data_IF_996907444237
#
_entry.id   IF_996907444237
#
_cell.length_a   1.000
_cell.length_b   1.000
_cell.length_c   1.000
_cell.angle_alpha   90.00
_cell.angle_beta   90.00
_cell.angle_gamma   90.00
#
_symmetry.space_group_name_H-M   'P 1'
#
loop_
_entity.id
_entity.type
_entity.pdbx_description
1 polymer ?
#
# COMPACT_ATOMS: atom_id res chain seq x y z
N UNK A 1 8.78 23.98 8.99
CA UNK A 1 8.21 22.68 9.68
C UNK A 1 8.43 21.35 8.53
N UNK A 2 8.98 20.28 8.60
CA UNK A 2 9.41 19.44 7.59
C UNK A 2 8.07 19.05 7.54
N UNK A 3 7.36 18.81 6.06
CA UNK A 3 6.61 18.09 6.14
C UNK A 3 6.01 16.31 6.18
N UNK A 4 6.07 15.61 6.78
CA UNK A 4 6.04 14.18 7.20
C UNK A 4 4.72 13.98 6.38
N UNK A 5 5.59 12.89 5.85
CA UNK A 5 4.62 11.55 4.58
C UNK A 5 3.37 11.12 5.32
N UNK A 6 2.74 10.86 5.63
CA UNK A 6 1.71 9.95 6.06
C UNK A 6 1.50 8.86 5.33
N UNK A 7 1.85 7.51 5.90
CA UNK A 7 1.57 6.06 5.59
C UNK A 7 0.62 5.33 6.49
N UNK A 8 -0.94 4.75 5.96
CA UNK A 8 -1.81 4.70 6.24
C UNK A 8 -1.76 2.93 6.81
N UNK A 9 -1.59 2.65 7.68
CA UNK A 9 -1.43 0.65 8.15
C UNK A 9 -2.62 0.19 8.31
N UNK A 10 -3.21 -0.39 7.79
CA UNK A 10 -4.45 -1.42 7.73
C UNK A 10 -4.23 -3.18 7.71
N UNK A 11 -4.70 -4.06 8.43
CA UNK A 11 -5.00 -5.04 8.55
C UNK A 11 -6.19 -6.29 8.32
N UNK A 12 -5.82 -6.79 7.38
CA UNK A 12 -6.72 -7.55 6.87
C UNK A 12 -7.57 -8.99 7.95
N UNK A 13 -8.71 -8.76 8.13
CA UNK A 13 -9.27 -9.75 9.44
C UNK A 13 -10.94 -10.25 9.21
N UNK A 14 -10.86 -10.75 8.19
CA UNK A 14 -12.10 -11.09 7.52
C UNK A 14 -12.98 -11.46 8.65
N UNK A 15 -14.04 -11.34 8.93
CA UNK A 15 -15.18 -12.01 9.72
C UNK A 15 -15.64 -13.09 9.15
N UNK A 16 -15.80 -14.79 9.80
CA UNK A 16 -15.99 -15.52 9.36
C UNK A 16 -17.87 -15.47 9.26
N UNK A 17 -18.00 -15.93 7.90
CA UNK A 17 -19.66 -15.48 7.75
C UNK A 17 -20.15 -16.78 8.40
N UNK A 18 -21.38 -16.29 9.43
CA UNK A 18 -21.97 -17.48 10.46
C UNK A 18 -22.77 -18.43 9.50
N UNK A 19 -22.50 -19.88 9.85
CA UNK A 19 -22.94 -20.47 8.47
C UNK A 19 -21.83 -21.71 8.62
N UNK A 20 -21.07 -21.35 8.87
CA UNK A 20 -20.07 -22.82 9.22
C UNK A 20 -19.86 -23.34 10.89
N UNK A 21 -20.61 -24.03 10.82
CA UNK A 21 -20.59 -25.46 12.57
C UNK A 21 -19.53 -24.80 13.11
N UNK A 22 -19.59 -24.14 14.54
CA UNK A 22 -18.67 -24.91 15.61
C UNK A 22 -18.28 -26.69 15.41
N UNK A 23 -17.14 -27.00 14.61
CA UNK A 23 -16.52 -28.27 14.60
C UNK A 23 -16.22 -28.43 13.72
N UNK A 24 -15.93 -27.67 12.04
CA UNK A 24 -15.55 -27.31 11.09
C UNK A 24 -15.00 -26.52 10.60
N UNK A 25 -13.59 -26.19 11.26
CA UNK A 25 -12.78 -25.19 11.43
C UNK A 25 -12.27 -25.23 9.95
N UNK A 26 -12.89 -24.00 9.17
CA UNK A 26 -12.36 -24.04 7.53
C UNK A 26 -10.58 -23.79 7.93
N UNK A 27 -10.03 -24.69 8.00
CA UNK A 27 -8.61 -24.84 8.03
C UNK A 27 -8.28 -23.88 6.63
N UNK A 28 -9.26 -24.03 5.00
CA UNK A 28 -9.28 -23.04 4.16
C UNK A 28 -9.33 -21.27 3.76
N UNK A 29 -9.42 -21.06 4.80
CA UNK A 29 -9.57 -19.59 4.64
C UNK A 29 -8.32 -18.86 5.65
N UNK A 30 -7.10 -19.50 4.95
CA UNK A 30 -5.70 -19.47 6.21
C UNK A 30 -5.27 -17.94 5.98
N UNK A 31 -4.64 -17.71 7.41
CA UNK A 31 -3.97 -16.53 8.17
C UNK A 31 -3.68 -17.17 9.84
N UNK A 32 -2.68 -16.89 10.39
CA UNK A 32 -2.42 -17.53 11.55
C UNK A 32 -2.97 -16.94 12.54
N UNK A 33 -3.94 -15.53 12.22
CA UNK A 33 -4.59 -15.28 13.08
C UNK A 33 -5.90 -15.69 13.08
N UNK A 34 -6.57 -15.92 14.26
CA UNK A 34 -7.81 -16.25 13.88
C UNK A 34 -8.87 -15.63 15.10
N UNK A 35 -8.54 -14.69 15.64
CA UNK A 35 -9.14 -13.76 16.43
C UNK A 35 -8.87 -12.19 16.13
N UNK A 36 -9.67 -11.31 16.52
CA UNK A 36 -8.87 -10.00 16.39
C UNK A 36 -7.85 -9.49 17.68
N UNK A 37 -8.14 -10.46 18.87
CA UNK A 37 -7.20 -10.38 19.63
C UNK A 37 -5.85 -10.67 19.41
N UNK A 38 -5.56 -11.70 18.17
CA UNK A 38 -4.28 -12.32 17.82
C UNK A 38 -3.87 -10.99 16.81
N UNK A 39 -4.76 -10.30 16.22
CA UNK A 39 -4.48 -9.41 14.96
C UNK A 39 -4.08 -7.97 16.03
N UNK A 40 -4.80 -8.05 17.13
CA UNK A 40 -4.48 -7.07 17.80
C UNK A 40 -2.96 -6.70 18.56
N UNK A 41 -2.66 -8.09 18.93
CA UNK A 41 -1.42 -8.13 19.65
C UNK A 41 0.06 -8.22 18.39
N UNK A 42 -0.30 -8.68 16.99
CA UNK A 42 0.35 -8.33 15.84
C UNK A 42 0.37 -6.69 15.40
N UNK A 43 -1.04 -5.97 15.65
CA UNK A 43 -0.69 -4.64 15.54
C UNK A 43 0.85 -4.13 16.11
N UNK A 44 0.62 -4.54 17.66
CA UNK A 44 1.31 -3.74 18.70
C UNK A 44 3.00 -4.00 18.45
N UNK A 45 2.96 -5.80 17.66
CA UNK A 45 4.37 -5.68 17.31
C UNK A 45 4.91 -5.26 15.75
N UNK A 46 3.94 -5.48 14.88
CA UNK A 46 4.26 -4.51 13.49
C UNK A 46 4.59 -2.67 14.09
N UNK A 47 3.57 -1.87 14.82
CA UNK A 47 4.24 -0.79 15.53
C UNK A 47 5.35 -0.63 15.94
N UNK A 48 6.21 -1.48 16.30
CA UNK A 48 7.44 -1.58 17.09
C UNK A 48 8.13 -1.99 15.90
N UNK A 49 8.17 -2.57 15.11
CA UNK A 49 8.62 -2.90 13.60
C UNK A 49 9.01 -1.60 12.70
N UNK A 50 8.03 -0.77 12.74
CA UNK A 50 7.64 -0.02 12.03
C UNK A 50 8.35 1.45 12.74
N UNK A 51 8.21 1.17 14.40
CA UNK A 51 8.63 2.81 14.41
C UNK A 51 10.31 2.73 14.56
N UNK A 52 11.00 1.42 14.18
CA UNK A 52 12.38 1.65 13.89
C UNK A 52 12.55 2.16 12.37
N UNK A 53 11.73 1.78 11.71
CA UNK A 53 12.14 2.10 10.20
C UNK A 53 11.68 3.46 10.40
N UNK A 54 10.48 4.11 11.38
CA UNK A 54 10.32 5.71 11.10
C UNK A 54 11.41 6.65 11.91
N UNK A 55 12.38 6.20 12.88
CA UNK A 55 13.72 6.41 13.17
C UNK A 55 14.75 6.40 12.37
N UNK A 56 15.11 5.45 11.27
CA UNK A 56 15.94 5.53 10.14
C UNK A 56 15.75 6.49 9.28
N UNK A 57 13.89 7.18 9.14
CA UNK A 57 13.88 8.02 8.43
C UNK A 57 13.68 9.58 8.56
N UNK A 58 14.90 9.50 9.81
CA UNK A 58 14.68 10.71 10.97
C UNK A 58 12.91 11.45 11.02
N UNK A 59 12.05 11.09 11.20
CA UNK A 59 10.67 11.19 11.01
C UNK A 59 10.33 11.75 10.00
N UNK A 60 10.46 11.83 8.89
CA UNK A 60 10.00 12.65 7.62
C UNK A 60 8.95 11.64 7.34
N UNK A 61 8.64 10.40 7.84
CA UNK A 61 7.62 9.90 7.63
C UNK A 61 6.76 9.16 8.98
N UNK A 62 5.50 9.15 8.94
CA UNK A 62 4.68 8.58 9.96
C UNK A 62 3.87 7.89 9.71
N UNK A 63 3.35 6.59 10.55
CA UNK A 63 2.61 5.56 10.18
C UNK A 63 1.31 5.72 11.14
N UNK A 64 0.12 5.80 10.76
CA UNK A 64 -0.96 5.54 11.27
C UNK A 64 -2.37 5.11 10.71
N UNK A 65 -3.16 5.06 11.35
CA UNK A 65 -4.72 4.27 11.48
C UNK A 65 -4.82 3.30 12.03
N UNK A 66 -3.64 2.08 11.88
CA UNK A 66 -3.80 0.64 12.37
C UNK A 66 -5.11 0.26 12.31
N UNK A 67 -5.61 0.25 11.20
CA UNK A 67 -7.04 -0.10 11.09
C UNK A 67 -7.46 -1.39 10.77
N UNK A 68 -8.16 -2.37 10.90
CA UNK A 68 -8.72 -3.38 11.30
C UNK A 68 -10.07 -3.86 9.99
N UNK A 69 -9.75 -4.18 8.88
CA UNK A 69 -10.40 -4.46 7.86
C UNK A 69 -11.40 -5.77 7.84
N UNK A 70 -12.85 -5.84 7.85
CA UNK A 70 -13.63 -6.82 8.58
C UNK A 70 -13.87 -7.41 7.04
N UNK A 71 -14.70 -6.43 6.36
CA UNK A 71 -15.54 -6.59 5.54
C UNK A 71 -15.39 -5.92 4.03
N UNK A 72 -15.76 -5.78 3.20
CA UNK A 72 -15.73 -5.06 2.01
C UNK A 72 -15.74 -3.22 2.04
N UNK A 73 -16.90 -3.32 2.85
CA UNK A 73 -17.57 -1.78 3.26
C UNK A 73 -16.34 -0.79 3.71
N UNK A 74 -15.50 -1.84 5.02
CA UNK A 74 -14.61 -1.09 5.98
C UNK A 74 -13.40 -0.48 4.82
N UNK A 75 -13.05 -1.01 3.46
CA UNK A 75 -12.09 -1.08 3.06
C UNK A 75 -12.64 0.36 2.07
N UNK A 76 -13.83 -0.14 1.57
CA UNK A 76 -14.28 1.09 0.77
C UNK A 76 -14.49 2.45 1.64
N UNK A 77 -14.94 2.39 2.90
CA UNK A 77 -14.63 3.57 3.79
C UNK A 77 -13.51 4.07 4.04
N UNK A 78 -12.25 3.01 4.01
CA UNK A 78 -11.08 3.58 4.57
C UNK A 78 -10.58 4.35 3.47
N UNK A 79 -10.91 3.62 1.57
CA UNK A 79 -10.38 4.29 0.51
C UNK A 79 -10.89 6.04 0.61
N UNK A 80 -12.10 6.07 0.56
CA UNK A 80 -12.45 7.47 0.92
C UNK A 80 -11.77 8.49 1.90
N UNK A 81 -11.84 8.03 3.13
CA UNK A 81 -10.86 8.74 3.91
C UNK A 81 -9.50 8.89 3.56
N UNK A 82 -8.67 7.97 2.86
CA UNK A 82 -7.67 8.15 2.38
C UNK A 82 -7.69 8.77 1.20
N UNK A 83 -8.02 8.92 0.37
CA UNK A 83 -8.17 9.67 -0.85
C UNK A 83 -8.47 10.91 -0.89
N UNK A 84 -9.60 11.60 0.14
CA UNK A 84 -9.92 12.73 0.58
C UNK A 84 -9.29 13.61 1.85
N UNK A 85 -7.93 12.77 2.21
CA UNK A 85 -7.23 12.92 3.37
C UNK A 85 -5.70 13.72 3.14
N UNK A 86 -4.88 13.66 4.09
CA UNK A 86 -3.72 13.95 4.10
C UNK A 86 -2.59 13.12 4.25
N UNK A 87 -2.88 11.51 3.68
CA UNK A 87 -2.32 10.19 3.13
C UNK A 87 -1.32 10.36 1.67
N UNK A 88 -0.38 9.98 1.99
CA UNK A 88 0.84 9.70 1.08
C UNK A 88 0.62 8.49 0.56
N UNK A 89 0.36 7.20 1.41
CA UNK A 89 0.12 5.61 1.00
C UNK A 89 -0.22 5.17 1.56
N UNK A 90 -0.43 3.43 1.67
CA UNK A 90 -0.97 3.24 2.30
C UNK A 90 -0.21 1.37 2.26
N UNK A 91 -0.59 0.69 3.52
CA UNK A 91 0.19 -0.48 4.00
C UNK A 91 -0.45 -1.18 3.99
N UNK A 92 -0.96 -2.24 3.60
CA UNK A 92 -2.13 -3.40 3.56
C UNK A 92 -1.31 -4.92 4.51
N UNK A 93 -1.43 -5.04 5.84
CA UNK A 93 -0.46 -6.11 6.59
C UNK A 93 -1.75 -7.36 6.56
N UNK A 94 -1.49 -8.41 5.27
CA UNK A 94 -2.36 -9.21 4.95
C UNK A 94 -2.31 -10.49 6.05
N UNK A 95 -2.94 -9.90 6.94
CA UNK A 95 -2.92 -11.31 8.05
C UNK A 95 -3.89 -12.58 8.30
N UNK A 96 -4.76 -12.30 7.10
CA UNK A 96 -5.28 -13.46 6.31
C UNK A 96 -5.67 -13.51 5.41
N UNK A 97 -6.46 -14.46 4.11
CA UNK A 97 -7.11 -14.29 3.08
C UNK A 97 -7.43 -13.32 2.90
N UNK A 98 -7.83 -12.95 1.90
CA UNK A 98 -9.41 -11.95 1.40
C UNK A 98 -9.64 -11.84 -0.37
N UNK A 99 -10.07 -13.09 -0.63
CA UNK A 99 -10.23 -13.38 -2.33
C UNK A 99 -11.42 -12.23 -2.25
N UNK A 100 -12.40 -11.83 -1.55
CA UNK A 100 -13.67 -11.31 -1.89
C UNK A 100 -13.72 -9.91 -2.11
N UNK A 101 -12.48 -9.22 -1.38
CA UNK A 101 -12.32 -7.95 -1.24
C UNK A 101 -11.37 -7.34 -1.72
N UNK A 102 -10.29 -8.25 -2.85
CA UNK A 102 -9.41 -7.53 -3.30
C UNK A 102 -9.66 -6.57 -4.28
N UNK A 103 -10.77 -6.62 -4.96
CA UNK A 103 -11.44 -5.39 -5.80
C UNK A 103 -11.65 -4.09 -5.53
N UNK A 104 -11.70 -3.75 -4.10
CA UNK A 104 -11.85 -2.88 -3.44
C UNK A 104 -10.95 -2.34 -3.16
N UNK A 105 -9.78 -2.58 -3.06
CA UNK A 105 -8.22 -2.40 -2.98
C UNK A 105 -7.73 -1.43 -4.20
N UNK A 106 -8.82 -1.56 -5.22
CA UNK A 106 -8.17 -1.26 -6.71
C UNK A 106 -8.77 -0.01 -6.83
N UNK A 107 -9.99 0.27 -5.59
CA UNK A 107 -10.32 1.53 -6.03
C UNK A 107 -9.46 3.00 -5.47
N UNK A 108 -8.17 2.44 -4.61
CA UNK A 108 -7.62 3.35 -4.04
C UNK A 108 -6.40 4.01 -5.35
N UNK A 109 -6.07 5.38 -5.48
CA UNK A 109 -6.00 6.21 -6.22
C UNK A 109 -4.29 7.07 -5.34
N UNK A 110 -4.11 5.82 -4.59
CA UNK A 110 -2.71 6.52 -3.78
C UNK A 110 -1.29 5.25 -4.14
N UNK A 111 -0.55 5.40 -3.93
CA UNK A 111 0.36 3.92 -3.46
C UNK A 111 -0.04 2.91 -2.04
N UNK A 112 -0.20 1.86 -2.80
CA UNK A 112 -0.04 0.50 -1.68
C UNK A 112 0.59 -0.41 -2.00
N UNK A 113 1.15 -0.79 -0.63
CA UNK A 113 1.95 -2.09 -0.45
C UNK A 113 1.39 -3.06 -0.27
N UNK A 114 1.07 -3.80 -0.88
CA UNK A 114 0.64 -5.31 0.04
C UNK A 114 1.94 -6.01 0.94
N UNK A 115 1.65 -6.29 2.40
CA UNK A 115 2.93 -6.90 3.32
C UNK A 115 2.50 -8.36 3.44
N UNK A 116 2.77 -9.26 3.01
CA UNK A 116 2.84 -10.74 3.90
C UNK A 116 3.69 -10.96 4.33
N UNK A 117 3.89 -11.49 5.39
CA UNK A 117 5.16 -12.23 6.45
C UNK A 117 4.78 -13.81 5.63
N UNK A 118 6.03 -14.21 5.69
CA UNK A 118 6.13 -16.02 4.88
C UNK A 118 6.68 -16.84 5.53
N UNK A 119 8.32 -16.22 5.91
CA UNK A 119 8.92 -16.95 6.84
C UNK A 119 8.83 -16.70 8.32
N UNK A 120 9.06 -15.27 8.66
CA UNK A 120 8.88 -15.01 10.21
C UNK A 120 7.53 -15.20 11.02
N UNK A 121 7.77 -16.04 11.76
CA UNK A 121 6.56 -16.34 12.79
C UNK A 121 5.69 -15.11 13.38
N UNK A 122 4.91 -15.05 12.96
CA UNK A 122 3.64 -15.77 12.44
C UNK A 122 2.90 -15.52 10.92
N UNK A 123 3.52 -16.88 10.28
CA UNK A 123 3.12 -16.41 8.61
C UNK A 123 1.98 -16.19 8.40
N UNK A 124 1.87 -15.03 7.53
CA UNK A 124 0.67 -14.48 7.03
C UNK A 124 -0.43 -15.44 6.36
N UNK A 125 -1.24 -15.51 5.88
CA UNK A 125 -1.91 -16.07 4.81
C UNK A 125 -2.15 -15.50 3.36
N UNK A 126 -2.36 -14.42 3.48
CA UNK A 126 -1.99 -13.45 2.79
C UNK A 126 -0.68 -13.86 1.34
N UNK A 127 0.41 -14.37 1.78
CA UNK A 127 1.61 -14.62 0.84
C UNK A 127 1.00 -15.45 -0.01
N UNK A 128 0.06 -16.64 0.12
CA UNK A 128 -0.45 -17.42 -0.69
C UNK A 128 -1.15 -16.83 -1.94
N UNK A 129 -1.65 -15.50 -2.04
CA UNK A 129 -2.43 -14.67 -3.01
C UNK A 129 -1.13 -14.01 -4.02
N UNK A 130 0.21 -13.41 -3.35
CA UNK A 130 0.75 -12.64 -3.97
C UNK A 130 1.11 -12.95 -5.27
N UNK A 131 1.18 -13.88 -5.80
CA UNK A 131 1.22 -14.20 -7.32
C UNK A 131 -0.29 -13.89 -8.43
N UNK A 132 -1.49 -14.05 -7.61
CA UNK A 132 -2.82 -13.61 -8.45
C UNK A 132 -2.56 -12.23 -8.19
N UNK A 133 -2.54 -11.38 -6.38
CA UNK A 133 -2.76 -9.83 -6.92
C UNK A 133 -1.42 -9.70 -8.02
N UNK A 134 -0.58 -9.96 -8.01
CA UNK A 134 0.48 -8.92 -9.37
C UNK A 134 -0.13 -9.24 -10.54
N UNK A 135 -0.53 -10.61 -10.76
CA UNK A 135 -1.45 -10.67 -12.19
C UNK A 135 -2.61 -10.15 -12.73
N UNK A 136 -3.36 -9.64 -10.89
CA UNK A 136 -4.16 -8.67 -11.35
C UNK A 136 -4.21 -7.56 -11.60
N UNK A 137 -2.95 -6.91 -10.59
CA UNK A 137 -2.59 -5.46 -10.63
C UNK A 137 -2.01 -5.13 -12.25
N UNK A 138 -1.06 -5.84 -12.60
CA UNK A 138 -0.63 -6.29 -14.38
C UNK A 138 -1.16 -5.97 -15.00
N UNK A 139 -2.87 -7.12 -15.24
CA UNK A 139 -3.92 -6.77 -16.05
C UNK A 139 -4.76 -5.40 -16.18
N UNK A 140 -5.16 -5.01 -14.42
CA UNK A 140 -5.33 -3.45 -14.60
C UNK A 140 -4.47 -2.15 -14.58
N UNK A 141 -3.25 -2.67 -15.58
CA UNK A 141 -2.79 -1.25 -15.39
C UNK A 141 -1.83 -0.88 -14.10
N UNK A 142 -2.34 -1.07 -12.48
CA UNK A 142 -1.98 -0.94 -11.13
C UNK A 142 -0.27 -0.91 -10.79
N UNK A 143 0.41 -1.86 -11.42
CA UNK A 143 1.88 -2.28 -11.12
C UNK A 143 2.55 -1.46 -10.48
N UNK A 144 2.31 -0.01 -11.33
CA UNK A 144 3.31 1.53 -10.77
C UNK A 144 2.78 1.93 -9.56
N UNK A 145 1.08 1.49 -8.98
CA UNK A 145 0.81 2.37 -7.89
C UNK A 145 0.01 1.09 -6.76
N UNK A 146 0.40 -0.48 -7.36
CA UNK A 146 0.44 -1.06 -6.53
C UNK A 146 1.56 -2.12 -6.27
N UNK A 147 2.12 -2.60 -5.35
CA UNK A 147 3.38 -3.97 -4.81
C UNK A 147 3.18 -4.97 -4.02
N UNK A 148 3.60 -5.87 -3.84
CA UNK A 148 3.28 -6.94 -3.15
C UNK A 148 5.20 -6.87 -2.37
N UNK A 149 5.32 -6.75 -1.31
CA UNK A 149 6.18 -7.32 -0.52
C UNK A 149 6.30 -8.80 0.23
N UNK A 150 7.11 -9.33 0.40
CA UNK A 150 7.14 -10.62 1.44
C UNK A 150 7.68 -10.68 1.88
N UNK A 151 7.88 -10.67 3.33
CA UNK A 151 8.30 -11.25 4.32
C UNK A 151 10.59 -10.21 4.46
N UNK A 152 10.18 -9.41 3.88
CA UNK A 152 11.11 -8.34 3.66
C UNK A 152 11.34 -6.93 3.97
N UNK A 153 11.67 -6.20 5.35
CA UNK A 153 11.54 -4.79 5.78
C UNK A 153 12.85 -4.23 5.07
N UNK A 154 13.16 -4.65 4.15
CA UNK A 154 14.80 -4.10 3.79
C UNK A 154 13.64 -3.38 2.09
N UNK A 155 13.35 -4.64 1.65
CA UNK A 155 12.11 -4.62 0.46
C UNK A 155 11.25 -3.23 0.76
N UNK A 156 10.38 -3.63 1.94
CA UNK A 156 9.31 -1.96 2.40
C UNK A 156 9.59 -1.26 2.42
N UNK A 157 11.05 -0.99 3.22
CA UNK A 157 11.86 0.48 3.40
C UNK A 157 11.94 1.09 2.18
N UNK A 158 12.58 -0.07 0.62
CA UNK A 158 12.57 0.26 -0.68
C UNK A 158 11.28 1.41 -1.08
N UNK A 159 10.54 0.58 -0.90
CA UNK A 159 8.77 0.86 -1.40
C UNK A 159 8.48 2.34 -1.02
N UNK A 160 8.78 2.13 0.39
CA UNK A 160 8.69 3.33 0.97
C UNK A 160 9.56 4.59 1.17
N UNK A 161 10.58 4.51 0.56
CA UNK A 161 11.15 5.52 -0.19
C UNK A 161 10.59 6.03 -1.24
N UNK A 162 10.18 4.96 -2.13
CA UNK A 162 9.27 5.44 -3.46
C UNK A 162 8.13 6.03 -3.43
N UNK A 163 7.26 5.90 -2.17
CA UNK A 163 6.30 6.61 -1.59
C UNK A 163 6.89 8.31 -1.01
N UNK A 164 7.75 8.24 -0.82
CA UNK A 164 8.43 9.10 -0.41
C UNK A 164 8.66 10.29 -1.27
N UNK A 165 9.41 9.62 -2.44
CA UNK A 165 9.77 10.43 -3.52
C UNK A 165 8.72 11.29 -4.23
N UNK A 166 7.78 10.04 -4.24
CA UNK A 166 6.28 10.40 -4.95
C UNK A 166 5.60 11.51 -4.54
N UNK A 167 5.36 11.20 -2.63
CA UNK A 167 4.56 12.51 -2.24
C UNK A 167 5.96 13.55 -2.66
N UNK A 168 6.53 13.93 -2.86
CA UNK A 168 7.73 15.05 -2.49
C UNK A 168 7.64 15.22 -4.01
N UNK A 169 7.55 14.54 -5.20
CA UNK A 169 7.21 15.12 -6.21
C UNK A 169 6.29 15.64 -7.01
N UNK A 170 5.32 15.44 -6.20
CA UNK A 170 3.46 16.29 -6.01
C UNK A 170 4.03 17.27 -5.62
N UNK A 171 4.54 17.76 -5.28
CA UNK A 171 5.03 19.23 -4.31
C UNK A 171 6.03 20.00 -4.67
N UNK A 172 6.76 19.26 -5.35
CA UNK A 172 8.10 20.05 -6.39
C UNK A 172 7.53 20.75 -7.51
N UNK A 173 7.86 22.49 -7.27
CA UNK A 173 7.73 23.21 -8.11
C UNK A 173 8.81 23.27 -9.10
N UNK A 174 8.78 23.02 -10.83
CA UNK A 174 9.88 23.51 -11.61
C UNK A 174 9.71 24.64 -12.29
N UNK A 175 10.89 25.34 -12.45
CA UNK A 175 11.52 26.49 -12.52
C UNK A 175 12.36 26.35 -13.65
N UNK A 176 11.77 26.89 -15.38
CA UNK A 176 12.43 26.57 -16.06
C UNK A 176 13.18 28.01 -16.61
N UNK A 177 14.03 27.86 -16.45
CA UNK A 177 14.97 29.37 -16.89
C UNK A 177 15.60 29.32 -18.11
N UNK A 178 15.07 29.85 -19.43
CA UNK A 178 15.38 30.38 -20.59
C UNK A 178 14.90 28.95 -21.36
N UNK A 179 15.00 29.00 -22.68
CA UNK A 179 14.48 27.80 -23.72
C UNK A 179 14.97 26.79 -23.46
N UNK A 180 14.30 25.56 -24.00
CA UNK A 180 14.98 24.30 -24.19
C UNK A 180 16.53 24.24 -25.26
N UNK A 181 17.27 23.73 -24.48
CA UNK A 181 18.33 23.75 -25.57
C UNK A 181 17.82 22.94 -26.81
N UNK A 182 18.42 23.85 -28.04
CA UNK A 182 17.63 22.89 -29.34
C UNK A 182 18.69 21.78 -29.38
N UNK A 183 20.04 21.71 -29.16
CA UNK A 183 20.96 20.86 -29.41
C UNK A 183 20.62 19.90 -28.93
N UNK A 184 20.85 18.35 -29.61
CA UNK A 184 20.43 16.56 -29.33
C UNK A 184 18.99 16.93 -28.75
N UNK A 185 18.15 15.97 -29.49
CA UNK A 185 17.10 15.45 -28.86
C UNK A 185 15.55 15.87 -29.25
N UNK A 186 15.76 17.09 -29.42
CA UNK A 186 14.25 18.49 -30.13
C UNK A 186 13.18 17.69 -30.75
N UNK A 187 14.10 16.85 -31.74
CA UNK A 187 13.29 16.74 -33.18
C UNK A 187 12.64 15.23 -32.61
N UNK A 188 12.82 14.94 -31.75
CA UNK A 188 11.69 13.20 -31.15
C UNK A 188 10.84 13.28 -29.93
N UNK A 189 10.81 14.60 -29.47
CA UNK A 189 9.68 15.23 -28.79
C UNK A 189 8.70 16.25 -28.97
N UNK A 190 8.02 16.74 -29.53
CA UNK A 190 7.49 17.47 -30.50
C UNK A 190 7.82 18.87 -29.33
N UNK A 191 7.71 20.06 -30.34
CA UNK A 191 7.56 21.41 -30.09
C UNK A 191 6.52 21.46 -29.07
N UNK A 192 6.96 22.84 -27.70
CA UNK A 192 6.09 23.10 -26.50
C UNK A 192 4.86 23.15 -26.35
N UNK A 193 3.98 23.00 -28.19
CA UNK A 193 2.87 22.82 -28.69
C UNK A 193 2.30 21.36 -27.89
N UNK A 194 2.89 20.34 -28.14
CA UNK A 194 2.39 19.19 -27.86
C UNK A 194 2.73 19.11 -26.39
N UNK A 195 3.41 19.29 -25.43
CA UNK A 195 3.07 19.34 -24.03
C UNK A 195 2.25 20.29 -23.62
N UNK A 196 1.58 21.00 -24.39
CA UNK A 196 0.54 22.20 -24.09
C UNK A 196 -0.68 21.65 -24.27
N UNK A 197 -0.42 20.55 -25.04
CA UNK A 197 -2.04 19.61 -25.86
C UNK A 197 -2.24 18.26 -24.46
N UNK A 198 -1.09 18.37 -24.01
CA UNK A 198 -1.23 16.95 -23.22
C UNK A 198 -1.50 17.06 -21.90
N UNK A 199 -1.72 18.52 -21.71
CA UNK A 199 -2.15 18.97 -20.13
C UNK A 199 -3.41 19.61 -20.38
N UNK A 200 -4.05 20.09 -21.16
CA UNK A 200 -5.52 20.49 -21.23
C UNK A 200 -6.39 18.83 -22.18
#
# INVERSE_FOLDING_TARGET
MKHRIKIRVMFTCPVLKAGITEGFTPVNVWGWARSDKQVAEEIERVKKDLSEIEREFDGEIAFEGWDMLHVEDDILEKSYEIQTGDIDGVIVFGVAQFWGYLGSFYTFNKPIIFFGREYTEPPYGFNLLTEHINWILKSIGKQGWACTVVDSYEKLKKEIRAIRAFAKLKKAKVICIGKPNEWKGAEKWGNYRTIRIMQE
#
